data_IF_627149929903
#
_entry.id   IF_627149929903
#
_cell.length_a   1.000
_cell.length_b   1.000
_cell.length_c   1.000
_cell.angle_alpha   90.00
_cell.angle_beta   90.00
_cell.angle_gamma   90.00
#
_symmetry.space_group_name_H-M   'P 1'
#
loop_
_entity.id
_entity.type
_entity.pdbx_description
1 polymer ?
#
# COMPACT_ATOMS: atom_id res chain seq x y z
N UNK A 1 -0.09 10.00 7.75
CA UNK A 1 0.85 10.17 7.02
C UNK A 1 1.93 8.59 7.47
N UNK A 2 2.63 8.63 6.48
CA UNK A 2 3.76 7.20 6.40
C UNK A 2 5.22 8.02 6.58
N UNK A 3 5.61 7.07 7.80
CA UNK A 3 7.20 7.28 7.24
C UNK A 3 8.14 5.68 7.12
N UNK A 4 9.71 6.04 6.82
CA UNK A 4 10.20 5.02 6.35
C UNK A 4 11.55 5.37 6.96
N UNK A 5 12.34 5.33 7.73
CA UNK A 5 13.43 5.66 8.24
C UNK A 5 13.40 7.40 8.62
N UNK A 6 14.30 7.88 8.17
CA UNK A 6 14.45 9.21 8.12
C UNK A 6 13.67 10.26 7.31
N UNK A 7 12.64 9.68 6.52
CA UNK A 7 11.64 9.83 5.24
C UNK A 7 10.40 10.10 5.80
N UNK A 8 9.10 10.57 5.92
CA UNK A 8 8.56 10.93 6.28
C UNK A 8 7.43 11.36 4.62
N UNK A 9 6.19 11.26 4.62
CA UNK A 9 5.18 11.83 3.68
C UNK A 9 3.71 11.56 4.04
N UNK A 10 3.17 12.68 3.44
CA UNK A 10 1.50 12.46 3.69
C UNK A 10 1.19 12.29 2.36
N UNK A 11 0.14 10.88 2.85
CA UNK A 11 -0.91 10.52 1.96
C UNK A 11 -2.09 11.05 1.66
N UNK A 12 -2.47 11.71 0.88
CA UNK A 12 -3.98 12.32 0.75
C UNK A 12 -4.88 10.92 0.29
N UNK A 13 -5.85 10.93 1.00
CA UNK A 13 -6.87 10.05 1.40
C UNK A 13 -8.47 11.01 1.36
N UNK A 14 -9.53 10.32 0.82
CA UNK A 14 -10.92 10.50 1.16
C UNK A 14 -11.17 10.67 2.58
N UNK A 15 -11.23 9.06 2.84
CA UNK A 15 -11.39 9.09 4.70
C UNK A 15 -10.43 7.93 5.30
N UNK A 16 -10.76 8.07 6.87
CA UNK A 16 -10.02 7.03 7.63
C UNK A 16 -10.86 6.01 7.77
N UNK A 17 -10.44 4.75 7.08
CA UNK A 17 -11.77 3.78 7.69
C UNK A 17 -10.84 2.67 9.36
N UNK A 18 -9.89 3.20 9.95
CA UNK A 18 -9.37 3.10 10.94
C UNK A 18 -7.82 1.93 10.64
N UNK A 19 -7.69 1.06 12.24
CA UNK A 19 -6.95 0.04 11.70
C UNK A 19 -7.68 -1.05 12.11
N UNK A 20 -7.26 -2.22 11.11
CA UNK A 20 -7.85 -3.84 11.33
C UNK A 20 -6.14 -4.62 10.92
N UNK A 21 -6.43 -5.70 11.45
CA UNK A 21 -5.92 -6.93 11.03
C UNK A 21 -6.19 -7.82 10.01
N UNK A 22 -5.60 -7.84 8.49
CA UNK A 22 -5.41 -8.64 7.71
C UNK A 22 -4.49 -9.37 7.48
N UNK A 23 -4.69 -10.20 6.12
CA UNK A 23 -3.89 -11.19 5.92
C UNK A 23 -3.51 -11.01 4.82
N UNK A 24 -1.75 -10.59 4.48
CA UNK A 24 -1.48 -9.66 2.90
C UNK A 24 -1.50 -11.38 1.94
N UNK A 25 -1.94 -11.01 1.05
CA UNK A 25 -1.84 -11.96 -0.10
C UNK A 25 -0.80 -11.21 -1.48
N UNK A 26 -0.18 -12.40 -1.58
CA UNK A 26 0.53 -12.24 -3.18
C UNK A 26 -0.44 -11.30 -4.23
N UNK A 27 -0.04 -10.48 -5.16
CA UNK A 27 -1.25 -10.16 -6.15
C UNK A 27 -1.29 -10.85 -7.37
N UNK A 28 -2.33 -11.24 -7.37
CA UNK A 28 -2.75 -11.95 -9.07
C UNK A 28 -1.54 -12.34 -9.81
N UNK A 29 -1.27 -13.83 -10.46
CA UNK A 29 -0.64 -13.38 -11.91
C UNK A 29 -0.93 -12.32 -13.29
N UNK A 30 -2.26 -12.67 -13.20
CA UNK A 30 -3.00 -11.89 -14.45
C UNK A 30 -2.50 -9.97 -13.90
N UNK A 31 -2.82 -9.60 -12.72
CA UNK A 31 -2.61 -7.90 -12.54
C UNK A 31 -1.16 -8.22 -12.71
N UNK A 32 -0.56 -6.82 -13.17
CA UNK A 32 0.58 -6.66 -13.79
C UNK A 32 1.35 -6.33 -12.18
N UNK A 33 2.88 -6.15 -12.22
CA UNK A 33 2.99 -5.67 -10.76
C UNK A 33 2.97 -3.79 -10.94
N UNK A 34 2.43 -3.74 -9.91
CA UNK A 34 2.28 -2.06 -10.38
C UNK A 34 3.50 -1.38 -9.21
N UNK A 35 4.13 -0.39 -9.42
CA UNK A 35 5.00 0.53 -8.68
C UNK A 35 4.45 0.66 -7.26
N UNK A 36 4.56 0.74 -6.43
CA UNK A 36 4.65 1.10 -5.07
C UNK A 36 3.34 0.23 -4.31
N UNK A 37 2.80 -0.99 -5.06
CA UNK A 37 2.19 -1.91 -4.38
C UNK A 37 3.27 -3.88 -3.86
N UNK A 38 2.42 -3.56 -2.89
CA UNK A 38 3.17 -4.87 -2.36
C UNK A 38 2.78 -6.19 -2.27
N UNK A 39 1.44 -5.98 -2.16
CA UNK A 39 0.26 -6.99 -2.38
C UNK A 39 -1.41 -6.64 -2.14
N UNK A 40 -2.03 -7.50 -2.06
CA UNK A 40 -3.93 -6.86 -1.87
C UNK A 40 -3.88 -8.33 -0.80
N UNK A 41 -5.18 -7.59 -0.17
CA UNK A 41 -6.19 -8.61 1.06
C UNK A 41 -7.43 -8.68 0.68
N UNK A 42 -8.36 -9.33 0.73
CA UNK A 42 -9.41 -9.75 0.44
C UNK A 42 -10.43 -9.51 2.12
N UNK A 43 -11.30 -8.13 2.62
CA UNK A 43 -11.99 -7.39 3.22
C UNK A 43 -13.17 -8.75 3.89
N UNK A 44 -13.93 -8.66 5.01
CA UNK A 44 -14.40 -9.47 5.26
C UNK A 44 -16.20 -9.31 4.39
N UNK A 45 -15.92 -8.02 4.44
CA UNK A 45 -17.24 -7.69 3.23
C UNK A 45 -16.96 -8.19 1.85
N UNK A 46 -15.80 -9.24 1.59
CA UNK A 46 -15.64 -9.59 0.11
C UNK A 46 -14.83 -8.77 -0.95
N UNK A 47 -14.63 -7.14 -0.53
CA UNK A 47 -14.02 -6.12 -1.01
C UNK A 47 -12.11 -6.57 -0.99
N UNK A 48 -11.63 -6.32 -2.55
CA UNK A 48 -9.70 -6.34 -2.35
C UNK A 48 -9.50 -4.96 -1.87
N UNK A 49 -8.71 -5.12 -1.13
CA UNK A 49 -7.74 -3.85 -0.85
C UNK A 49 -6.38 -3.95 -1.20
N UNK A 50 -5.74 -3.24 -1.88
CA UNK A 50 -4.79 -2.95 -2.10
C UNK A 50 -3.56 -2.96 -0.30
N UNK A 51 -2.56 -3.50 -0.96
CA UNK A 51 -1.13 -3.20 -0.06
C UNK A 51 -0.46 -2.11 -0.20
N UNK A 52 -0.08 -0.88 0.02
CA UNK A 52 0.84 0.05 -0.06
C UNK A 52 1.96 -0.50 0.21
N UNK A 53 3.44 -0.37 -0.80
CA UNK A 53 5.00 -0.34 -0.30
C UNK A 53 5.48 1.19 0.05
N UNK A 54 5.00 1.29 1.18
CA UNK A 54 6.18 2.67 1.76
C UNK A 54 6.95 3.14 1.41
N UNK A 55 7.66 1.95 1.37
CA UNK A 55 9.57 2.08 1.24
C UNK A 55 9.76 2.44 -0.09
N UNK A 56 8.91 1.56 -1.02
CA UNK A 56 9.19 1.86 -2.50
C UNK A 56 8.52 2.60 -2.88
N UNK A 57 7.39 3.62 -2.29
CA UNK A 57 7.19 5.01 -2.92
C UNK A 57 7.94 6.14 -2.60
N UNK A 58 8.33 5.72 -1.32
CA UNK A 58 9.43 7.04 -0.76
C UNK A 58 10.82 6.84 -1.63
N UNK A 59 11.49 5.28 -2.09
CA UNK A 59 12.81 5.62 -2.85
C UNK A 59 12.08 5.81 -4.18
N UNK A 60 11.20 5.87 -4.67
CA UNK A 60 10.68 6.39 -5.79
C UNK A 60 10.66 7.97 -5.84
N UNK A 61 10.89 8.59 -5.11
CA UNK A 61 10.81 10.11 -5.30
C UNK A 61 11.87 10.71 -5.10
N UNK A 62 13.51 9.68 -4.67
CA UNK A 62 14.61 10.40 -4.78
C UNK A 62 15.25 10.26 -6.08
N UNK A 63 14.66 9.46 -7.38
CA UNK A 63 15.25 9.41 -8.44
C UNK A 63 14.51 10.65 -9.39
N UNK A 64 14.19 11.60 -8.99
CA UNK A 64 13.31 12.50 -9.74
C UNK A 64 14.25 13.75 -9.19
#
# INVERSE_FOLDING_TARGET
MAENGDHTICLFADELLGQQEVVVKAMPQYIKKTRGLSGCTLLGDGQISLILDVGGIIAARQQQ
#
